data_IF_068087492461
#
_entry.id   IF_068087492461
#
_cell.length_a   1.000
_cell.length_b   1.000
_cell.length_c   1.000
_cell.angle_alpha   90.00
_cell.angle_beta   90.00
_cell.angle_gamma   90.00
#
_symmetry.space_group_name_H-M   'P 1'
#
loop_
_entity.id
_entity.type
_entity.pdbx_description
1 polymer ?
#
# COMPACT_ATOMS: atom_id res chain seq x y z
N UNK A 1 -1.83 -3.94 -16.16
CA UNK A 1 -0.10 -3.77 -16.32
C UNK A 1 0.27 -3.03 -15.34
N UNK A 2 1.84 -2.51 -14.65
CA UNK A 2 2.66 -1.68 -13.78
C UNK A 2 3.14 -1.09 -14.67
N UNK A 3 3.32 -0.12 -14.92
CA UNK A 3 4.13 0.91 -15.77
C UNK A 3 4.87 2.22 -15.12
N UNK A 4 6.47 2.20 -15.13
CA UNK A 4 7.70 3.16 -15.16
C UNK A 4 7.58 4.45 -15.95
N UNK A 5 7.52 5.46 -15.38
CA UNK A 5 7.98 6.84 -16.05
C UNK A 5 9.50 7.21 -15.31
N UNK A 6 10.38 7.41 -16.31
CA UNK A 6 11.60 8.68 -15.67
C UNK A 6 10.72 9.96 -16.04
N UNK A 7 11.14 10.45 -14.99
CA UNK A 7 10.79 11.86 -15.01
C UNK A 7 11.49 13.16 -15.72
N UNK A 8 12.60 12.56 -15.86
CA UNK A 8 14.03 13.32 -16.66
C UNK A 8 13.20 12.92 -17.96
N UNK A 9 13.10 12.40 -18.49
CA UNK A 9 13.49 11.87 -20.02
C UNK A 9 11.87 11.93 -20.79
N UNK A 10 11.02 11.44 -19.89
CA UNK A 10 9.51 11.15 -20.02
C UNK A 10 9.15 10.17 -20.41
N UNK A 11 10.51 8.94 -20.78
CA UNK A 11 9.98 7.55 -21.39
C UNK A 11 9.48 6.35 -20.47
N UNK A 12 8.64 6.41 -21.06
CA UNK A 12 7.25 5.09 -20.20
C UNK A 12 7.72 3.65 -20.50
N UNK A 13 7.64 2.63 -19.60
CA UNK A 13 8.19 1.47 -19.57
C UNK A 13 7.08 0.87 -18.86
N UNK A 14 6.56 -0.14 -19.98
CA UNK A 14 5.75 -1.62 -19.59
C UNK A 14 6.65 -2.56 -18.82
N UNK A 15 6.12 -2.83 -17.21
CA UNK A 15 7.02 -3.93 -16.61
C UNK A 15 6.66 -5.17 -16.93
N UNK A 16 5.18 -5.45 -16.60
CA UNK A 16 4.69 -6.27 -16.54
C UNK A 16 4.05 -6.86 -18.05
N UNK A 17 3.73 -6.30 -18.70
CA UNK A 17 3.84 -6.75 -20.10
C UNK A 17 2.29 -8.31 -20.48
N UNK A 18 1.37 -8.12 -19.54
CA UNK A 18 0.34 -9.02 -19.29
C UNK A 18 -0.80 -9.11 -20.14
N UNK A 19 -1.14 -10.35 -20.45
CA UNK A 19 -2.12 -10.53 -21.34
C UNK A 19 -3.71 -9.86 -21.28
N UNK A 20 -4.47 -9.57 -21.72
CA UNK A 20 -5.69 -9.01 -21.74
C UNK A 20 -6.59 -10.21 -20.59
N UNK A 21 -7.04 -9.46 -19.65
CA UNK A 21 -7.81 -9.67 -18.78
C UNK A 21 -6.85 -10.37 -17.13
N UNK A 22 -5.44 -10.20 -17.16
CA UNK A 22 -4.90 -10.04 -15.87
C UNK A 22 -5.32 -8.49 -15.34
N UNK A 23 -5.32 -8.45 -14.24
CA UNK A 23 -5.44 -6.92 -13.24
C UNK A 23 -4.79 -7.16 -12.28
N UNK A 24 -3.59 -5.53 -12.76
CA UNK A 24 -2.53 -5.49 -12.26
C UNK A 24 -2.83 -4.22 -11.63
N UNK A 25 -2.30 -3.33 -10.38
CA UNK A 25 -2.29 -2.21 -9.65
C UNK A 25 -1.62 -2.27 -8.17
N UNK A 26 -1.47 -0.62 -8.09
CA UNK A 26 -0.83 -0.43 -6.37
C UNK A 26 0.45 -1.02 -6.23
N UNK A 27 1.31 -0.72 -7.37
CA UNK A 27 2.90 -0.75 -7.46
C UNK A 27 3.43 0.13 -6.02
N UNK A 28 4.37 -0.82 -5.66
CA UNK A 28 5.33 -0.19 -4.72
C UNK A 28 6.50 -0.04 -4.47
N UNK A 29 7.37 0.64 -4.10
CA UNK A 29 9.00 0.16 -4.55
C UNK A 29 9.21 -0.20 -3.10
N UNK A 30 10.37 -1.20 -3.21
CA UNK A 30 11.57 -1.48 -2.34
C UNK A 30 12.23 -0.63 -1.82
N UNK A 31 12.68 -0.11 -0.43
CA UNK A 31 13.52 0.90 -0.14
C UNK A 31 14.86 0.67 -1.08
N UNK A 32 15.38 -0.26 -1.06
CA UNK A 32 16.79 -0.43 -1.67
C UNK A 32 16.36 -0.16 -3.15
N UNK A 33 14.97 0.16 -3.93
CA UNK A 33 14.51 0.56 -5.03
C UNK A 33 14.99 -0.61 -6.02
N UNK A 34 15.02 -2.12 -5.42
CA UNK A 34 15.79 -2.95 -6.49
C UNK A 34 14.03 -3.84 -6.68
N UNK A 35 13.34 -3.79 -6.28
CA UNK A 35 12.18 -4.50 -6.12
C UNK A 35 10.63 -3.68 -5.77
N UNK A 36 9.62 -4.22 -7.01
CA UNK A 36 8.39 -3.41 -7.11
C UNK A 36 7.39 -4.28 -5.93
N UNK A 37 6.66 -4.80 -5.39
CA UNK A 37 5.49 -5.29 -4.70
C UNK A 37 4.79 -4.84 -5.36
N UNK A 38 3.30 -5.43 -5.79
CA UNK A 38 2.32 -5.05 -6.79
C UNK A 38 1.03 -6.17 -6.28
N UNK A 39 -0.28 -5.54 -6.67
CA UNK A 39 -1.56 -6.71 -6.85
C UNK A 39 -1.68 -7.45 -8.20
N UNK A 40 -1.75 -8.59 -8.34
CA UNK A 40 -2.12 -9.19 -9.09
C UNK A 40 -3.35 -10.61 -9.27
N UNK A 41 -4.29 -10.12 -10.02
CA UNK A 41 -5.40 -11.38 -10.51
C UNK A 41 -4.85 -12.07 -11.52
N UNK A 42 -4.42 -13.37 -11.46
CA UNK A 42 -4.01 -14.65 -12.66
C UNK A 42 -4.69 -15.43 -12.76
N UNK A 43 -5.71 -15.51 -13.31
CA UNK A 43 -6.96 -16.82 -13.17
C UNK A 43 -7.42 -17.50 -11.98
N UNK A 44 -7.18 -17.02 -11.09
CA UNK A 44 -7.79 -17.67 -9.84
C UNK A 44 -8.58 -16.82 -9.07
N UNK A 45 -9.41 -16.01 -9.80
CA UNK A 45 -10.64 -15.24 -8.37
C UNK A 45 -10.16 -14.09 -8.08
N UNK A 46 -8.94 -14.40 -7.38
CA UNK A 46 -8.22 -13.41 -6.01
C UNK A 46 -7.23 -12.45 -7.25
N UNK A 47 -6.99 -11.52 -5.85
CA UNK A 47 -5.68 -10.41 -5.93
C UNK A 47 -5.16 -10.60 -5.12
N UNK A 48 -3.97 -11.09 -5.61
CA UNK A 48 -3.22 -11.85 -4.51
C UNK A 48 -1.39 -11.05 -4.88
N UNK A 49 -0.87 -11.02 -3.86
CA UNK A 49 0.55 -10.03 -3.78
C UNK A 49 1.47 -11.02 -4.11
N UNK A 50 2.41 -9.82 -5.40
CA UNK A 50 3.33 -10.42 -6.13
C UNK A 50 4.60 -9.77 -6.06
N UNK A 51 5.77 -10.06 -6.31
CA UNK A 51 6.65 -9.17 -6.53
C UNK A 51 7.78 -9.53 -7.75
N UNK A 52 8.06 -8.18 -8.10
CA UNK A 52 9.12 -8.38 -9.45
C UNK A 52 10.26 -7.61 -8.78
N UNK A 53 11.79 -7.63 -9.81
CA UNK A 53 12.73 -6.90 -10.27
C UNK A 53 12.04 -5.65 -10.45
N UNK A 54 12.98 -4.21 -10.04
CA UNK A 54 12.32 -3.04 -10.71
C UNK A 54 12.52 -2.95 -12.09
N UNK A 55 13.55 -3.89 -12.85
CA UNK A 55 13.20 -3.93 -14.43
C UNK A 55 12.19 -4.41 -14.97
N UNK A 56 11.00 -5.23 -14.03
CA UNK A 56 10.15 -5.86 -14.12
C UNK A 56 10.48 -7.76 -14.52
N UNK A 57 11.32 -7.70 -14.22
CA UNK A 57 11.77 -9.35 -14.31
C UNK A 57 11.75 -10.17 -13.03
N UNK A 58 11.82 -11.39 -13.35
CA UNK A 58 11.28 -12.12 -11.98
C UNK A 58 9.95 -12.11 -11.14
N UNK A 59 9.00 -11.69 -12.05
CA UNK A 59 7.66 -11.95 -11.44
C UNK A 59 7.63 -13.17 -10.86
N UNK A 60 7.07 -13.10 -9.35
CA UNK A 60 6.74 -14.33 -8.35
C UNK A 60 5.60 -14.10 -7.56
N UNK A 61 4.67 -14.91 -6.89
CA UNK A 61 4.09 -14.92 -6.07
C UNK A 61 4.48 -14.72 -4.76
N UNK A 62 3.76 -13.91 -3.94
CA UNK A 62 4.14 -13.91 -2.21
C UNK A 62 3.37 -14.09 -1.27
N UNK A 63 2.19 -13.82 -1.41
CA UNK A 63 1.13 -13.79 -0.60
C UNK A 63 -0.15 -14.01 -1.45
N UNK A 64 -1.11 -14.70 -0.50
CA UNK A 64 -2.47 -14.93 -1.34
C UNK A 64 -3.65 -15.66 -0.23
N UNK A 65 -4.62 -15.17 0.13
CA UNK A 65 -5.39 -16.43 0.01
C UNK A 65 -6.46 -17.39 -0.89
N UNK A 66 -5.96 -18.87 -0.52
CA UNK A 66 -6.25 -19.01 -1.65
C UNK A 66 -7.57 -20.32 -1.48
N UNK A 67 -8.57 -20.48 0.03
CA UNK A 67 -9.19 -21.35 0.66
C UNK A 67 -9.96 -20.80 -0.25
N UNK A 68 -11.40 -22.80 -0.85
CA UNK A 68 -11.73 -22.89 -1.51
C UNK A 68 -13.30 -22.04 -1.29
N UNK A 69 -13.70 -21.96 -2.58
CA UNK A 69 -14.61 -21.11 -2.64
C UNK A 69 -15.12 -19.45 -2.02
N UNK A 70 -13.92 -19.05 -1.70
CA UNK A 70 -13.88 -17.59 -1.02
C UNK A 70 -13.02 -16.35 -1.91
N UNK A 71 -13.92 -15.61 -2.11
CA UNK A 71 -12.91 -14.28 -3.15
C UNK A 71 -12.35 -13.87 -1.56
N UNK A 72 -11.40 -13.51 -1.63
CA UNK A 72 -10.24 -12.98 -1.13
C UNK A 72 -9.67 -11.70 -2.07
N UNK A 73 -9.41 -10.74 -1.90
CA UNK A 73 -8.26 -9.24 -1.95
C UNK A 73 -7.49 -9.05 -0.56
N UNK A 74 -6.39 -8.74 -1.31
CA UNK A 74 -5.15 -8.46 -0.92
C UNK A 74 -4.82 -7.38 -1.23
N UNK A 75 -4.74 -6.59 -0.96
CA UNK A 75 -4.13 -4.88 -2.01
C UNK A 75 -3.12 -3.87 -0.80
N UNK A 76 -2.96 -3.11 -1.65
CA UNK A 76 -1.91 -1.91 -1.15
C UNK A 76 -0.95 -2.38 -0.05
N UNK A 77 -0.13 -3.25 -0.58
CA UNK A 77 0.97 -3.93 -0.13
C UNK A 77 2.13 -2.73 0.07
N UNK A 78 3.22 -2.78 0.91
CA UNK A 78 4.43 -1.63 0.93
C UNK A 78 5.36 -2.89 1.48
N UNK A 79 6.49 -2.72 1.82
CA UNK A 79 7.98 -3.17 1.74
C UNK A 79 8.29 -2.58 2.99
N UNK A 80 8.64 -3.28 4.37
CA UNK A 80 9.48 -3.07 5.76
C UNK A 80 10.21 -2.09 5.15
N UNK A 81 11.13 -1.30 6.03
CA UNK A 81 12.02 -0.63 6.11
C UNK A 81 13.52 -1.22 5.97
N UNK A 82 13.61 -2.31 6.21
CA UNK A 82 14.57 -4.00 5.77
C UNK A 82 13.94 -4.65 4.79
N UNK A 83 13.49 -3.98 3.87
CA UNK A 83 12.98 -4.99 2.87
C UNK A 83 12.43 -6.33 3.45
N UNK A 84 12.60 -6.75 4.30
CA UNK A 84 11.98 -8.37 5.08
C UNK A 84 11.00 -8.37 4.78
N UNK A 85 9.61 -8.01 5.05
CA UNK A 85 8.56 -8.05 5.20
C UNK A 85 7.83 -7.55 3.79
N UNK A 86 6.57 -7.62 4.34
CA UNK A 86 5.10 -6.87 3.43
C UNK A 86 4.36 -6.31 4.54
N UNK A 87 3.42 -5.69 3.95
CA UNK A 87 2.24 -5.39 5.33
C UNK A 87 1.57 -4.45 4.02
N UNK A 88 0.66 -5.55 3.91
CA UNK A 88 -0.95 -5.10 3.51
C UNK A 88 -2.04 -5.13 3.98
N UNK A 89 -3.34 -5.10 3.40
CA UNK A 89 -4.85 -5.22 3.46
C UNK A 89 -5.34 -6.68 2.67
N UNK A 90 -5.82 -7.45 3.86
CA UNK A 90 -7.09 -8.39 3.38
C UNK A 90 -8.12 -8.79 4.37
N UNK A 91 -9.34 -8.98 3.35
CA UNK A 91 -9.95 -9.74 3.67
C UNK A 91 -10.33 -10.95 3.81
N UNK A 92 -9.25 -11.90 4.10
CA UNK A 92 -9.31 -13.50 4.14
C UNK A 92 -10.44 -13.87 4.96
N UNK A 93 -10.40 -12.95 6.32
CA UNK A 93 -11.31 -13.79 7.41
C UNK A 93 -12.44 -12.83 7.71
N UNK A 94 -12.92 -12.54 6.42
CA UNK A 94 -13.92 -12.02 6.24
C UNK A 94 -14.76 -10.20 6.36
N UNK A 95 -13.34 -9.87 6.63
CA UNK A 95 -13.25 -8.65 7.39
C UNK A 95 -11.85 -7.84 6.55
N UNK A 96 -11.27 -6.54 6.09
CA UNK A 96 -10.71 -6.02 5.75
C UNK A 96 -9.57 -5.81 6.99
N UNK A 97 -8.30 -6.33 7.09
CA UNK A 97 -7.61 -6.37 8.34
C UNK A 97 -6.09 -6.12 7.60
N UNK A 98 -5.10 -5.52 8.38
CA UNK A 98 -3.39 -5.57 8.17
C UNK A 98 -3.02 -6.78 8.54
N UNK A 99 -2.09 -7.31 7.74
CA UNK A 99 -1.12 -8.69 7.86
C UNK A 99 0.54 -7.80 7.23
N UNK A 100 0.84 -8.93 7.85
CA UNK A 100 2.77 -8.51 7.30
C UNK A 100 2.73 -10.22 7.45
N UNK A 101 3.56 -10.05 5.91
CA UNK A 101 4.00 -11.39 5.99
C UNK A 101 5.76 -11.13 5.97
N UNK A 102 6.29 -11.99 6.33
CA UNK A 102 7.59 -11.88 5.92
C UNK A 102 8.30 -12.73 4.94
N UNK A 103 9.11 -11.91 4.27
CA UNK A 103 9.59 -12.59 3.03
C UNK A 103 10.48 -13.61 3.60
N UNK A 104 10.56 -15.08 3.23
CA UNK A 104 11.22 -16.16 3.14
C UNK A 104 11.54 -16.33 1.89
N UNK A 105 12.09 -17.61 1.29
CA UNK A 105 12.32 -17.74 -0.23
C UNK A 105 11.65 -17.98 -0.61
N UNK A 106 11.57 -18.02 -2.17
CA UNK A 106 10.57 -17.64 -2.98
C UNK A 106 9.82 -18.82 -2.75
N UNK A 107 8.86 -18.54 -2.57
CA UNK A 107 7.41 -19.66 -2.76
C UNK A 107 6.24 -19.93 -3.31
N UNK A 108 5.92 -20.67 -4.18
CA UNK A 108 4.09 -20.91 -5.05
C UNK A 108 3.42 -20.73 -4.43
N UNK A 109 3.06 -20.55 -2.93
CA UNK A 109 2.48 -20.47 -2.24
C UNK A 109 2.37 -19.70 -0.63
N UNK A 110 1.64 -18.97 -0.30
CA UNK A 110 1.66 -18.44 1.28
C UNK A 110 1.63 -19.74 2.39
N UNK A 111 2.74 -19.41 2.94
CA UNK A 111 3.21 -19.96 4.34
C UNK A 111 2.64 -18.96 5.32
N UNK A 112 1.58 -19.93 6.02
CA UNK A 112 1.20 -19.01 7.45
C UNK A 112 1.93 -19.20 8.46
N UNK A 113 2.79 -19.70 8.54
CA UNK A 113 3.70 -19.72 9.26
C UNK A 113 4.60 -17.85 9.73
N UNK A 114 4.53 -17.77 8.23
CA UNK A 114 5.57 -16.14 8.25
C UNK A 114 4.17 -14.86 7.98
N UNK A 115 3.09 -15.49 8.27
CA UNK A 115 1.74 -14.31 7.98
C UNK A 115 1.67 -14.26 9.43
N UNK A 116 1.75 -13.02 10.10
CA UNK A 116 0.60 -12.49 11.15
C UNK A 116 -0.72 -11.55 10.88
N UNK A 117 -1.60 -11.65 11.49
CA UNK A 117 -2.82 -10.78 11.65
C UNK A 117 -1.99 -9.16 12.55
N UNK A 118 -2.31 -8.29 11.75
CA UNK A 118 -1.83 -7.07 12.88
C UNK A 118 -2.97 -6.36 13.96
N UNK A 119 -3.96 -6.26 12.81
CA UNK A 119 -5.42 -5.68 13.27
C UNK A 119 -6.57 -6.98 13.22
N UNK A 120 -7.80 -6.54 13.84
CA UNK A 120 -9.12 -7.15 13.79
C UNK A 120 -10.14 -6.64 14.01
N UNK A 121 -10.30 -5.21 14.06
CA UNK A 121 -11.53 -4.12 13.93
C UNK A 121 -12.18 -4.27 12.85
N UNK A 122 -13.58 -4.20 13.15
CA UNK A 122 -14.28 -3.91 11.92
C UNK A 122 -15.20 -2.22 11.48
N UNK A 123 -15.49 -2.02 10.89
CA UNK A 123 -15.92 -2.46 9.95
C UNK A 123 -14.82 -2.99 8.48
N UNK A 124 -13.85 -1.85 8.73
CA UNK A 124 -12.99 -2.02 7.42
C UNK A 124 -11.43 -1.59 8.35
N UNK A 125 -10.44 -2.16 8.28
CA UNK A 125 -8.85 -1.93 8.43
C UNK A 125 -7.62 -2.17 7.19
N UNK A 126 -7.93 -1.02 6.42
CA UNK A 126 -6.93 -0.99 4.95
C UNK A 126 -6.09 -0.09 4.60
N UNK A 127 -5.68 -0.24 3.36
CA UNK A 127 -4.99 0.95 2.11
C UNK A 127 -3.50 1.07 3.49
N UNK A 128 -2.91 0.27 3.79
CA UNK A 128 -1.76 0.87 4.67
C UNK A 128 -0.64 0.71 3.96
N UNK A 129 0.33 2.07 4.82
CA UNK A 129 1.56 2.18 3.86
C UNK A 129 3.05 2.13 5.22
N UNK A 130 3.78 1.41 4.20
CA UNK A 130 5.03 1.79 5.58
C UNK A 130 5.36 3.10 5.49
N UNK A 131 5.44 3.66 6.67
CA UNK A 131 6.29 4.77 6.59
C UNK A 131 8.04 4.64 6.77
N UNK A 132 8.61 5.87 6.30
CA UNK A 132 9.86 5.52 6.61
C UNK A 132 10.67 5.41 7.99
N UNK A 133 9.70 5.96 9.24
CA UNK A 133 9.89 5.16 11.08
C UNK A 133 9.93 4.18 10.87
N UNK A 134 9.47 3.02 10.22
CA UNK A 134 8.95 1.80 10.01
C UNK A 134 7.39 1.37 11.32
N UNK A 135 6.68 2.77 11.01
CA UNK A 135 5.58 2.32 11.65
C UNK A 135 4.46 2.19 10.23
N UNK A 136 3.18 1.59 10.65
CA UNK A 136 2.48 1.42 9.90
C UNK A 136 1.18 2.38 9.57
N UNK A 137 0.58 3.36 8.79
CA UNK A 137 -0.25 4.42 8.79
C UNK A 137 -1.31 3.50 8.05
N UNK A 138 -2.58 3.52 8.19
CA UNK A 138 -3.65 2.91 7.55
C UNK A 138 -5.21 3.29 8.07
N UNK A 139 -5.81 2.98 7.43
CA UNK A 139 -7.40 3.94 7.28
C UNK A 139 -8.35 2.64 7.89
N UNK A 140 -8.91 3.55 9.17
CA UNK A 140 -10.33 3.04 9.51
C UNK A 140 -11.55 3.27 9.15
N UNK A 141 -12.48 2.38 8.72
CA UNK A 141 -13.48 2.57 8.41
C UNK A 141 -14.69 3.17 9.19
N UNK A 142 -14.66 2.70 10.53
CA UNK A 142 -15.19 3.06 11.32
C UNK A 142 -15.82 4.45 11.84
N UNK A 143 -14.77 5.59 11.34
CA UNK A 143 -14.85 7.02 11.62
C UNK A 143 -13.96 7.80 10.20
N UNK A 144 -13.94 6.90 9.32
CA UNK A 144 -12.89 6.99 7.91
C UNK A 144 -11.83 7.75 8.30
N UNK A 145 -10.98 7.54 9.28
CA UNK A 145 -9.87 8.22 10.28
C UNK A 145 -8.64 7.72 9.45
N UNK A 146 -7.46 8.07 9.79
CA UNK A 146 -5.98 7.82 9.93
C UNK A 146 -5.55 6.70 11.63
N UNK A 147 -4.93 5.71 11.68
CA UNK A 147 -4.26 5.30 12.55
C UNK A 147 -3.12 4.78 12.06
N UNK A 148 -2.31 4.79 13.18
CA UNK A 148 -0.63 4.25 12.81
C UNK A 148 -0.09 3.42 13.97
N UNK A 149 0.30 1.72 13.88
CA UNK A 149 0.47 0.96 14.44
C UNK A 149 1.98 0.50 14.30
N UNK A 150 2.84 0.14 14.94
CA UNK A 150 3.88 -0.70 14.91
C UNK A 150 3.50 -2.21 14.21
N UNK A 151 4.63 -2.51 13.76
CA UNK A 151 3.86 -3.70 12.47
C UNK A 151 4.71 -4.60 13.33
N UNK A 152 5.67 -4.56 14.12
CA UNK A 152 6.64 -5.87 14.92
C UNK A 152 5.72 -6.06 16.37
N UNK A 153 5.25 -5.38 17.29
CA UNK A 153 4.64 -5.22 18.39
C UNK A 153 2.98 -5.49 18.54
N UNK A 154 2.48 -5.15 16.37
CA UNK A 154 1.35 -5.16 17.00
C UNK A 154 0.63 -3.99 17.41
N UNK A 155 1.00 -3.26 18.53
CA UNK A 155 0.75 -2.40 19.22
C UNK A 155 0.36 -1.04 18.52
N UNK A 156 -0.75 -0.28 18.61
CA UNK A 156 -1.14 0.83 18.28
C UNK A 156 -0.21 2.25 19.12
N UNK A 157 0.99 2.87 18.46
CA UNK A 157 1.49 3.55 18.92
C UNK A 157 0.96 5.12 19.14
N UNK A 158 0.19 5.18 18.52
CA UNK A 158 -0.25 6.82 18.54
C UNK A 158 -2.09 6.68 17.49
N UNK A 159 -2.76 5.86 18.04
CA UNK A 159 -4.20 5.51 17.80
C UNK A 159 -4.39 6.30 16.17
N UNK A 160 -4.72 7.71 16.86
CA UNK A 160 -5.84 8.33 16.06
C UNK A 160 -5.41 9.76 15.32
N UNK A 161 -4.81 9.43 13.89
CA UNK A 161 -4.69 10.65 13.20
C UNK A 161 -5.79 11.88 12.91
N UNK A 162 -6.22 12.06 12.82
CA UNK A 162 -7.57 12.81 12.86
C UNK A 162 -7.58 13.79 11.77
N UNK A 163 -7.92 14.01 10.64
CA UNK A 163 -8.17 14.59 9.85
C UNK A 163 -9.71 15.30 9.37
N UNK A 164 -9.76 17.00 9.08
CA UNK A 164 -11.25 16.80 9.06
C UNK A 164 -11.55 16.19 7.39
N UNK A 165 -12.53 15.33 7.20
CA UNK A 165 -13.45 14.84 5.85
C UNK A 165 -13.00 13.01 5.61
N UNK A 166 -13.36 12.94 4.77
CA UNK A 166 -12.94 11.68 4.51
C UNK A 166 -11.54 11.35 3.59
N UNK A 167 -10.58 9.91 4.16
CA UNK A 167 -9.09 9.66 3.59
C UNK A 167 -9.44 8.63 2.76
N UNK A 168 -8.36 8.65 1.91
CA UNK A 168 -8.54 7.39 1.19
C UNK A 168 -6.64 6.92 0.76
N UNK A 169 -6.45 5.93 0.59
CA UNK A 169 -5.03 5.47 0.63
C UNK A 169 -3.80 6.59 1.01
N UNK A 170 -3.49 6.49 2.21
CA UNK A 170 -2.62 7.41 2.46
C UNK A 170 -1.43 6.33 2.42
N UNK A 171 -0.66 7.63 2.72
CA UNK A 171 1.31 6.97 2.47
C UNK A 171 1.74 7.91 3.32
N UNK A 172 3.09 7.22 3.86
CA UNK A 172 4.11 8.09 4.81
C UNK A 172 4.88 8.54 3.59
N UNK A 173 5.21 9.84 3.94
CA UNK A 173 6.52 10.52 2.96
C UNK A 173 7.61 9.84 3.38
N UNK A 174 8.41 9.48 2.22
CA UNK A 174 9.92 8.86 2.12
C UNK A 174 11.11 9.42 3.61
N UNK A 175 10.64 10.78 3.45
CA UNK A 175 11.64 11.97 5.02
C UNK A 175 11.10 11.30 6.03
N UNK A 176 9.91 10.67 5.99
CA UNK A 176 9.04 10.17 7.71
C UNK A 176 8.29 11.42 7.99
N UNK A 177 8.67 12.74 7.54
CA UNK A 177 8.27 13.75 8.09
C UNK A 177 6.55 13.95 7.75
N UNK A 178 5.66 13.68 6.58
CA UNK A 178 4.53 14.18 6.31
C UNK A 178 3.50 12.92 5.79
N UNK A 179 2.17 13.45 5.10
CA UNK A 179 1.54 12.28 4.98
C UNK A 179 1.12 12.53 3.38
N UNK A 180 0.75 11.78 2.61
CA UNK A 180 -0.08 12.01 1.35
C UNK A 180 -1.47 10.73 0.95
N UNK A 181 -2.72 11.97 0.74
CA UNK A 181 -3.39 10.86 0.79
C UNK A 181 -4.66 11.55 0.28
N UNK A 182 -5.81 10.40 -0.85
CA UNK A 182 -6.74 11.12 -1.37
C UNK A 182 -7.62 11.70 -0.36
N UNK A 183 -8.28 12.64 -0.24
CA UNK A 183 -9.28 13.44 0.15
C UNK A 183 -10.54 14.02 -0.54
N UNK A 184 -11.25 14.11 0.48
CA UNK A 184 -12.65 14.97 -0.05
C UNK A 184 -13.26 15.14 1.31
N UNK A 185 -13.54 16.53 1.14
CA UNK A 185 -15.20 17.19 2.00
C UNK A 185 -16.20 15.90 2.25
N UNK A 186 -16.38 15.66 3.65
CA UNK A 186 -17.79 14.96 3.30
C UNK A 186 -18.91 15.46 2.88
N UNK A 187 -19.28 16.09 2.66
CA UNK A 187 -19.98 16.66 1.54
C UNK A 187 -19.94 16.57 -0.36
N UNK A 188 -18.48 16.21 -0.45
CA UNK A 188 -17.94 16.21 -1.87
C UNK A 188 -18.14 14.67 -2.23
N UNK A 189 -17.92 13.95 -3.07
CA UNK A 189 -18.06 13.21 -3.79
C UNK A 189 -16.14 13.07 -4.03
N UNK A 190 -15.83 13.84 -4.70
CA UNK A 190 -15.09 14.06 -5.47
C UNK A 190 -13.23 14.13 -4.77
N UNK A 191 -12.35 12.86 -5.09
CA UNK A 191 -11.12 13.40 -4.31
C UNK A 191 -10.33 14.11 -4.97
N UNK A 192 -9.02 14.65 -3.82
CA UNK A 192 -7.94 15.33 -4.65
C UNK A 192 -7.19 14.82 -3.85
N UNK A 193 -5.50 14.70 -4.24
CA UNK A 193 -4.48 14.46 -3.69
C UNK A 193 -4.19 15.41 -2.51
N UNK A 194 -3.90 15.32 -1.09
CA UNK A 194 -3.89 16.11 -0.22
C UNK A 194 -2.33 15.78 0.74
N UNK A 195 -1.69 16.93 0.76
CA UNK A 195 -0.32 16.66 2.28
C UNK A 195 -0.51 17.05 2.90
N UNK A 196 -0.09 16.60 4.33
CA UNK A 196 0.21 17.12 5.52
C UNK A 196 1.53 16.69 6.11
N UNK A 197 1.57 17.37 7.27
CA UNK A 197 2.50 16.86 8.19
C UNK A 197 2.09 15.31 9.09
N UNK A 198 3.08 14.82 9.87
CA UNK A 198 2.95 13.14 10.16
C UNK A 198 1.72 12.76 10.87
N UNK A 199 1.48 14.23 11.68
CA UNK A 199 -0.25 14.25 12.53
C UNK A 199 -1.31 14.27 11.79
N UNK A 200 -1.32 14.83 10.53
CA UNK A 200 -2.48 14.89 9.38
C UNK A 200 -3.14 16.77 9.69
N UNK A 201 -2.27 17.65 10.57
CA UNK A 201 -2.08 18.77 10.45
C UNK A 201 -1.75 19.89 9.06
N UNK A 202 -1.85 20.66 8.97
CA UNK A 202 -1.68 21.66 7.93
C UNK A 202 -1.75 21.31 6.79
N UNK A 203 -2.63 20.86 6.50
CA UNK A 203 -3.11 20.51 4.83
C UNK A 203 -2.98 20.81 3.38
N UNK A 204 -2.50 20.86 2.18
CA UNK A 204 -2.29 21.51 1.46
C UNK A 204 -2.93 20.47 0.44
N UNK A 205 -3.64 20.97 -0.45
CA UNK A 205 -3.99 20.16 -1.75
C UNK A 205 -3.30 20.46 -2.54
N UNK A 206 -2.70 19.42 -3.26
CA UNK A 206 -1.76 19.28 -4.18
C UNK A 206 -2.03 19.35 -5.82
N UNK A 207 -3.77 18.58 -5.89
CA UNK A 207 -4.66 18.41 -7.38
C UNK A 207 -6.13 19.25 -6.84
N UNK A 208 -6.61 19.63 -8.14
CA UNK A 208 -8.00 20.06 -8.03
C UNK A 208 -8.36 20.27 -9.97
N UNK A 209 -8.43 18.60 -9.93
CA UNK A 209 -8.71 18.35 -11.75
C UNK A 209 -10.35 18.17 -11.39
N UNK A 210 -10.91 19.74 -12.21
CA UNK A 210 -12.43 19.30 -12.03
C UNK A 210 -13.18 17.91 -12.70
N UNK A 211 -14.60 17.41 -12.22
CA UNK A 211 -15.17 16.48 -12.50
C UNK A 211 -14.11 15.11 -12.44
N UNK A 212 -12.63 15.08 -12.00
CA UNK A 212 -11.68 13.51 -11.72
C UNK A 212 -11.57 13.23 -10.74
N UNK A 213 -11.88 12.13 -10.28
CA UNK A 213 -11.33 12.10 -8.37
C UNK A 213 -9.79 11.83 -8.89
N UNK A 214 -9.56 12.60 -7.98
CA UNK A 214 -7.80 11.70 -7.80
C UNK A 214 -6.98 10.93 -6.58
N UNK A 215 -6.65 10.29 -6.80
CA UNK A 215 -6.47 8.88 -5.71
C UNK A 215 -5.55 7.37 -6.04
N UNK A 216 -5.21 7.21 -4.43
CA UNK A 216 -3.98 6.59 -4.64
C UNK A 216 -2.37 7.31 -4.91
N UNK A 217 -2.51 7.98 -4.33
CA UNK A 217 -0.90 8.35 -4.91
C UNK A 217 0.14 7.63 -4.33
N UNK A 218 1.16 7.62 -4.90
CA UNK A 218 2.01 6.56 -4.66
C UNK A 218 3.65 7.60 -4.62
N UNK A 219 4.53 7.53 -3.73
CA UNK A 219 5.82 8.34 -3.44
C UNK A 219 6.75 7.55 -3.91
N UNK A 220 7.68 7.75 -4.67
CA UNK A 220 9.30 6.41 -4.92
C UNK A 220 10.35 6.98 -3.88
N UNK A 221 10.69 5.73 -3.49
CA UNK A 221 11.85 6.02 -2.28
C UNK A 221 13.24 7.04 -2.48
N UNK A 222 13.62 8.06 -1.64
CA UNK A 222 14.56 8.71 -1.84
C UNK A 222 15.35 8.17 -2.24
N UNK A 223 16.09 8.28 -3.56
CA UNK A 223 17.12 7.28 -4.23
C UNK A 223 18.52 7.85 -3.47
N UNK A 224 19.18 6.33 -2.51
CA UNK A 224 20.23 6.65 -1.57
C UNK A 224 20.62 8.28 -1.10
N UNK A 225 19.98 8.64 -0.67
CA UNK A 225 20.74 9.89 0.60
C UNK A 225 21.76 9.09 1.18
N UNK A 226 23.38 8.75 0.70
CA UNK A 226 24.12 8.58 1.68
C UNK A 226 23.77 8.56 2.82
N UNK A 227 23.20 7.27 4.10
CA UNK A 227 23.34 7.60 5.38
C UNK A 227 24.64 7.81 6.17
N UNK A 228 24.62 8.95 6.44
CA UNK A 228 25.95 9.47 6.56
C UNK A 228 26.72 9.24 7.66
#
# INVERSE_FOLDING_TARGET
DIMVKDLKTGVVTNLTNTPKGTNERWPNWSNDGKQIVYNRKDGKNNLDIWIMNADGSNPHYVAGYQGAGKYAEDCCASFTPDDKAVIFASNRLGNFNIYRYNLSRVSSRENSTYLRQLTSLRPYEGTPSVEATGTVVYRYGGNQQMYRLNPYTARITSSLITTPGQIRTPQGTPDGMGLIFGWRESSLTQLDIMMSDANGNSMVNLTNTPDYSETDPALQPIPNAKKS
#
